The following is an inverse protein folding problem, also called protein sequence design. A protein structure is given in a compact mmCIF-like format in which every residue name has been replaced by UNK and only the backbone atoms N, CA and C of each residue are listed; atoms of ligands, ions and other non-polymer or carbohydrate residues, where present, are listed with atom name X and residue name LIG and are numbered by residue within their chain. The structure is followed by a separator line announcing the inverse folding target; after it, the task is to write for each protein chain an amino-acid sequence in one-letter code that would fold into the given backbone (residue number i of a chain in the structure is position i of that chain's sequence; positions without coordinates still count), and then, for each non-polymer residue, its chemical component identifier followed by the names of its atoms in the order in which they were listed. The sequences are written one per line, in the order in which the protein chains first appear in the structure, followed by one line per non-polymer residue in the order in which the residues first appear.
data_IF_663669937475
#
_entry.id   IF_663669937475
#
_cell.length_a   1.000
_cell.length_b   1.000
_cell.length_c   1.000
_cell.angle_alpha   90.00
_cell.angle_beta   90.00
_cell.angle_gamma   90.00
#
_symmetry.space_group_name_H-M   'P 1'
#
loop_
_entity.id
_entity.type
_entity.pdbx_description
1 polymer ?
#
# COMPACT_ATOMS: atom_id res chain seq x y z
N UNK A 1 -17.53 15.75 0.71
CA UNK A 1 -16.76 16.12 -0.51
C UNK A 1 -15.55 15.11 -1.06
N UNK A 2 -16.17 14.83 -2.19
CA UNK A 2 -15.12 13.91 -3.32
C UNK A 2 -13.72 14.31 -3.00
N UNK A 3 -12.73 13.53 -2.22
CA UNK A 3 -11.22 14.17 -2.16
C UNK A 3 -11.11 13.78 -3.97
N UNK A 4 -10.17 14.38 -4.87
CA UNK A 4 -9.98 13.98 -5.66
C UNK A 4 -8.31 13.14 -5.93
N UNK A 5 -7.95 11.97 -5.56
CA UNK A 5 -7.21 10.77 -4.94
C UNK A 5 -6.91 10.65 -6.55
N UNK A 6 -5.26 11.35 -6.87
CA UNK A 6 -3.90 10.19 -7.50
C UNK A 6 -4.30 9.11 -7.75
N UNK A 7 -3.89 8.12 -8.51
CA UNK A 7 -3.45 6.74 -8.56
C UNK A 7 -2.23 6.73 -9.18
N UNK A 8 -1.13 5.73 -8.34
CA UNK A 8 0.17 6.02 -8.78
C UNK A 8 0.52 4.48 -8.49
N UNK A 9 0.96 3.67 -9.33
CA UNK A 9 1.67 2.85 -9.89
C UNK A 9 3.04 3.30 -8.58
N UNK A 10 3.61 2.73 -7.78
CA UNK A 10 5.08 2.64 -7.61
C UNK A 10 5.74 1.45 -6.71
N UNK A 11 6.90 0.79 -7.63
CA UNK A 11 7.56 -0.31 -7.37
C UNK A 11 8.51 -0.21 -6.52
N UNK A 12 8.34 -1.30 -5.63
CA UNK A 12 9.10 -1.37 -4.30
C UNK A 12 10.93 -1.88 -4.52
N UNK A 13 11.22 -1.30 -5.46
CA UNK A 13 12.78 -1.66 -6.46
C UNK A 13 13.58 -0.71 -5.95
N UNK A 14 14.27 0.28 -5.24
CA UNK A 14 15.31 1.46 -5.08
C UNK A 14 16.65 -0.08 -5.19
N UNK A 15 17.60 0.73 -5.99
CA UNK A 15 18.06 -0.24 -6.28
C UNK A 15 18.30 -1.34 -6.75
N UNK A 16 17.48 -1.44 -7.52
CA UNK A 16 16.74 -2.68 -8.09
C UNK A 16 16.52 -4.04 -7.08
N UNK A 17 16.24 -3.82 -5.48
CA UNK A 17 16.38 -4.90 -4.71
C UNK A 17 15.37 -4.45 -4.47
N UNK A 18 14.03 -5.77 -4.39
CA UNK A 18 12.93 -5.96 -4.02
C UNK A 18 12.87 -4.95 -2.19
N UNK A 19 12.30 -4.66 -1.77
CA UNK A 19 12.04 -3.83 -0.76
C UNK A 19 10.80 -4.08 -0.56
N UNK A 20 9.93 -5.10 -0.75
CA UNK A 20 8.44 -4.63 -0.73
C UNK A 20 8.05 -5.25 1.19
N UNK A 21 8.90 -6.27 1.65
CA UNK A 21 8.92 -6.42 2.75
C UNK A 21 9.02 -5.35 3.76
N UNK A 22 10.28 -4.30 3.32
CA UNK A 22 10.68 -3.49 4.13
C UNK A 22 9.33 -2.37 3.94
N UNK A 23 9.14 -2.42 3.22
CA UNK A 23 7.82 -1.35 2.89
C UNK A 23 6.61 -1.71 3.25
N UNK A 24 6.38 -3.00 3.50
CA UNK A 24 4.90 -3.41 4.37
C UNK A 24 5.40 -3.12 5.67
N UNK A 25 6.10 -3.93 6.49
CA UNK A 25 7.04 -3.83 7.55
C UNK A 25 6.64 -2.35 8.43
N UNK A 26 7.19 -1.54 7.83
CA UNK A 26 7.29 0.28 7.96
C UNK A 26 6.26 0.78 7.68
N UNK A 27 5.35 0.52 7.22
CA UNK A 27 3.89 1.55 6.62
C UNK A 27 4.71 2.44 5.66
N UNK A 28 6.12 1.76 4.73
CA UNK A 28 6.41 3.13 4.24
C UNK A 28 6.55 2.49 2.18
N UNK A 29 6.66 3.33 1.29
CA UNK A 29 7.16 3.77 0.27
C UNK A 29 8.47 4.24 -0.32
N UNK A 30 9.57 3.89 -0.66
CA UNK A 30 10.34 4.94 -0.63
C UNK A 30 11.00 4.63 -2.20
N UNK A 31 11.97 5.99 -2.68
CA UNK A 31 13.08 5.49 -3.54
C UNK A 31 14.48 5.80 -3.11
N UNK A 32 15.27 5.10 -3.91
CA UNK A 32 16.44 5.02 -3.41
C UNK A 32 17.39 6.35 -4.57
N UNK A 33 17.90 7.30 -4.11
CA UNK A 33 18.59 8.33 -4.48
C UNK A 33 19.77 9.12 -2.90
N UNK A 34 20.52 7.96 -2.52
CA UNK A 34 20.92 8.85 -1.39
C UNK A 34 22.40 9.58 -1.77
N UNK A 35 21.84 11.01 -1.88
CA UNK A 35 22.84 11.96 -2.56
C UNK A 35 23.28 13.16 -1.10
N UNK A 36 23.20 12.46 -0.08
CA UNK A 36 23.73 12.97 1.05
C UNK A 36 22.96 14.48 1.85
N UNK A 37 21.35 14.93 0.71
CA UNK A 37 20.85 15.91 0.98
C UNK A 37 19.43 15.42 0.62
N UNK A 38 18.34 15.87 1.58
CA UNK A 38 17.09 16.13 1.04
C UNK A 38 16.48 16.62 0.18
N UNK A 39 15.63 16.47 -0.78
CA UNK A 39 14.93 16.58 -2.02
C UNK A 39 14.18 17.75 -1.78
N UNK A 40 13.09 17.76 -0.76
CA UNK A 40 11.98 18.96 -0.38
C UNK A 40 12.01 20.42 -0.94
N UNK A 41 12.92 21.00 -0.94
CA UNK A 41 13.01 22.36 -0.99
C UNK A 41 14.06 22.96 -2.54
N UNK A 42 14.49 21.58 -3.26
CA UNK A 42 15.03 21.65 -4.75
C UNK A 42 13.90 21.52 -5.90
N UNK A 43 14.99 23.32 -6.36
CA UNK A 43 13.62 23.24 -7.76
C UNK A 43 13.95 21.95 -8.77
N UNK A 44 13.24 21.45 -9.71
CA UNK A 44 13.26 20.46 -10.53
C UNK A 44 14.55 20.42 -11.35
N UNK A 45 14.68 21.88 -11.73
CA UNK A 45 16.70 22.08 -12.67
C UNK A 45 17.84 21.53 -11.18
N UNK A 46 17.44 21.72 -10.37
CA UNK A 46 18.23 21.61 -8.84
C UNK A 46 18.23 20.33 -8.95
N UNK A 47 17.39 19.60 -8.62
CA UNK A 47 17.33 17.84 -8.43
C UNK A 47 17.99 17.35 -9.28
N UNK A 48 17.53 17.65 -10.60
CA UNK A 48 17.99 17.62 -12.11
C UNK A 48 19.43 16.97 -11.86
N UNK A 49 20.44 18.74 -11.58
CA UNK A 49 21.53 18.50 -11.37
C UNK A 49 22.14 17.62 -10.48
N UNK A 50 21.72 17.63 -9.33
CA UNK A 50 21.80 16.95 -7.83
C UNK A 50 21.89 15.76 -8.43
N UNK A 51 20.94 15.06 -9.06
CA UNK A 51 21.35 13.40 -9.77
C UNK A 51 22.30 13.59 -10.30
N UNK A 52 22.09 13.96 -11.70
CA UNK A 52 23.61 14.46 -12.48
C UNK A 52 25.11 13.90 -11.94
N UNK A 53 24.61 14.86 -10.86
CA UNK A 53 26.63 14.58 -10.51
C UNK A 53 26.78 13.51 -9.87
N UNK A 54 25.68 12.58 -9.83
CA UNK A 54 26.13 11.06 -8.29
C UNK A 54 25.86 10.05 -9.93
N UNK A 55 25.53 10.73 -11.08
CA UNK A 55 25.50 9.60 -12.33
C UNK A 55 24.10 9.04 -12.04
N UNK A 56 22.59 9.94 -11.59
CA UNK A 56 21.72 9.46 -11.65
C UNK A 56 20.50 9.71 -12.51
N UNK A 57 21.48 11.02 -13.76
CA UNK A 57 20.34 11.80 -14.48
C UNK A 57 19.10 11.00 -14.82
N UNK A 58 19.34 9.72 -15.23
CA UNK A 58 17.89 9.01 -15.93
C UNK A 58 16.80 8.78 -14.34
N UNK A 59 16.84 8.88 -13.33
CA UNK A 59 16.12 9.14 -12.22
C UNK A 59 15.59 10.16 -11.70
N UNK A 60 15.72 11.32 -12.49
CA UNK A 60 15.01 12.66 -12.25
C UNK A 60 13.52 12.37 -12.14
N UNK A 61 13.17 11.66 -13.08
CA UNK A 61 11.78 11.65 -13.56
C UNK A 61 10.86 10.71 -12.09
N UNK A 62 11.58 9.71 -11.86
CA UNK A 62 11.15 9.06 -10.72
C UNK A 62 11.23 9.84 -9.26
N UNK A 63 12.29 10.95 -9.14
CA UNK A 63 12.99 11.97 -7.94
C UNK A 63 11.76 13.01 -7.98
N UNK A 64 11.66 13.18 -8.95
CA UNK A 64 10.66 14.63 -9.01
C UNK A 64 9.37 14.50 -9.09
N UNK A 65 8.60 13.48 -9.57
CA UNK A 65 7.00 12.76 -9.25
C UNK A 65 6.96 12.45 -7.37
N UNK A 66 8.02 11.80 -7.32
CA UNK A 66 8.36 11.01 -5.80
C UNK A 66 8.01 12.02 -4.79
N UNK A 67 8.95 13.07 -5.23
CA UNK A 67 9.39 14.59 -4.31
C UNK A 67 7.53 15.60 -4.54
N UNK A 68 7.14 15.83 -5.80
CA UNK A 68 6.77 17.01 -5.51
C UNK A 68 5.36 16.88 -6.12
N UNK A 69 5.12 15.06 -6.82
CA UNK A 69 3.32 15.42 -7.56
C UNK A 69 2.69 14.28 -6.51
N UNK A 70 3.48 13.23 -6.05
CA UNK A 70 2.64 12.05 -4.74
C UNK A 70 1.92 12.84 -3.79
N UNK A 71 0.92 13.19 -3.38
CA UNK A 71 0.54 13.56 -2.16
C UNK A 71 -0.39 12.59 -1.33
N UNK A 72 -0.16 13.22 0.12
CA UNK A 72 -1.23 12.66 0.77
C UNK A 72 -2.53 12.66 0.51
N UNK A 73 -3.42 11.28 0.79
CA UNK A 73 -4.20 10.83 0.29
C UNK A 73 -4.62 10.18 -1.09
N UNK A 74 -3.74 10.30 -1.85
CA UNK A 74 -3.36 9.72 -2.96
C UNK A 74 -3.11 7.71 -2.90
N UNK A 75 -4.02 7.40 -3.82
CA UNK A 75 -3.47 5.84 -3.63
C UNK A 75 -2.62 5.12 -4.34
N UNK A 76 -1.68 4.75 -4.09
CA UNK A 76 -0.86 3.90 -4.19
C UNK A 76 -1.07 2.18 -4.89
N UNK A 77 -0.71 1.94 -6.07
CA UNK A 77 -0.34 0.33 -6.35
C UNK A 77 0.83 0.02 -6.63
N UNK A 78 1.04 -1.28 -5.92
CA UNK A 78 2.38 -1.22 -5.50
C UNK A 78 2.45 -3.15 -5.92
N UNK A 79 3.25 -3.19 -7.31
CA UNK A 79 3.20 -4.88 -7.69
C UNK A 79 4.61 -4.87 -7.10
N UNK A 80 4.63 -6.18 -6.71
CA UNK A 80 5.75 -7.11 -6.36
C UNK A 80 6.54 -7.54 -7.47
N UNK A 81 7.88 -7.65 -7.08
CA UNK A 81 8.71 -8.20 -8.13
C UNK A 81 7.99 -9.98 -8.35
N UNK A 82 7.99 -10.37 -7.91
CA UNK A 82 7.49 -11.75 -8.19
C UNK A 82 6.46 -11.89 -9.27
N UNK A 83 5.90 -10.76 -9.87
CA UNK A 83 4.22 -10.56 -11.35
C UNK A 83 3.02 -11.32 -10.80
N UNK A 84 3.21 -11.86 -9.34
CA UNK A 84 1.38 -11.95 -9.59
C UNK A 84 0.80 -10.93 -8.14
N UNK A 85 2.24 -10.64 -7.06
CA UNK A 85 1.06 -9.91 -6.30
C UNK A 85 1.18 -8.42 -6.17
N UNK A 86 -0.14 -7.78 -5.91
CA UNK A 86 0.08 -5.93 -5.60
C UNK A 86 -0.81 -5.69 -4.73
N UNK A 87 0.17 -4.72 -4.09
CA UNK A 87 -0.24 -4.09 -2.86
C UNK A 87 -0.79 -2.63 -2.77
N UNK A 88 -1.81 -2.37 -2.09
CA UNK A 88 -2.62 -0.99 -2.50
C UNK A 88 -2.44 -0.38 -0.95
N UNK A 89 -2.26 0.71 -0.76
CA UNK A 89 -2.16 1.49 -0.26
C UNK A 89 -2.67 2.93 -0.35
N UNK A 90 -2.73 3.80 0.76
CA UNK A 90 -3.01 5.82 1.18
C UNK A 90 -1.82 6.23 1.30
N UNK A 91 -1.18 7.13 0.67
CA UNK A 91 0.05 8.22 1.16
C UNK A 91 -0.57 8.85 2.34
N UNK A 92 -0.39 8.58 3.48
CA UNK A 92 -0.52 8.84 4.89
C UNK A 92 0.15 10.38 5.22
N UNK A 93 1.40 10.68 4.30
CA UNK A 93 2.53 11.81 4.85
C UNK A 93 2.22 12.49 3.76
N UNK A 94 3.08 13.40 3.78
CA UNK A 94 4.02 14.48 2.30
C UNK A 94 4.98 13.43 3.04
N UNK A 95 5.96 13.83 2.06
CA UNK A 95 7.48 13.40 1.90
C UNK A 95 8.62 13.81 2.95
N UNK A 96 9.35 12.81 3.19
CA UNK A 96 10.46 13.27 4.57
C UNK A 96 11.86 12.06 3.46
N UNK A 97 12.48 12.80 4.32
CA UNK A 97 14.07 12.40 4.09
C UNK A 97 14.62 11.54 5.26
N UNK A 98 14.96 10.82 5.32
CA UNK A 98 16.02 9.57 6.50
C UNK A 98 17.12 9.67 6.20
N UNK A 99 18.13 10.46 7.48
CA UNK A 99 19.54 10.73 6.64
C UNK A 99 20.49 9.61 7.37
N UNK A 100 19.80 8.69 8.46
CA UNK A 100 20.36 7.44 8.48
C UNK A 100 20.76 6.49 7.63
N UNK A 101 19.15 6.51 6.55
CA UNK A 101 19.31 5.70 5.07
C UNK A 101 19.85 6.76 4.05
N UNK A 102 20.35 7.72 4.11
CA UNK A 102 21.22 8.36 3.18
C UNK A 102 22.70 7.97 2.98
N UNK A 103 23.39 6.74 2.89
CA UNK A 103 24.47 6.77 3.09
C UNK A 103 25.04 6.65 1.69
N UNK A 104 25.89 7.13 1.18
CA UNK A 104 26.17 6.77 -0.47
C UNK A 104 26.43 5.28 -0.75
N UNK A 105 26.33 4.94 -2.27
CA UNK A 105 26.82 3.34 -2.48
C UNK A 105 25.96 2.06 -1.16
N UNK A 106 25.21 2.61 -0.06
CA UNK A 106 25.16 1.28 0.31
C UNK A 106 23.42 0.89 0.00
N UNK A 107 22.78 1.00 -0.99
CA UNK A 107 21.40 0.56 -1.66
C UNK A 107 20.89 0.97 -0.79
N UNK A 108 20.72 1.98 -0.21
CA UNK A 108 19.86 2.39 0.89
C UNK A 108 18.77 3.62 -0.22
N UNK A 109 17.49 4.03 0.71
CA UNK A 109 16.65 4.76 0.33
C UNK A 109 15.88 5.86 1.34
N UNK A 110 16.65 6.94 1.47
CA UNK A 110 16.36 7.95 2.02
C UNK A 110 15.06 8.42 1.95
N UNK A 111 14.71 8.64 1.04
CA UNK A 111 13.77 9.40 0.42
C UNK A 111 12.35 8.44 0.40
N UNK A 112 11.34 9.06 1.26
CA UNK A 112 9.73 8.04 1.87
C UNK A 112 9.03 8.98 2.13
N UNK A 113 7.67 8.30 1.98
CA UNK A 113 6.51 8.63 2.26
C UNK A 113 6.03 7.50 3.21
N UNK A 114 4.65 7.88 4.10
CA UNK A 114 4.39 6.74 5.04
C UNK A 114 3.46 6.52 4.29
N UNK A 115 2.64 4.98 4.43
CA UNK A 115 1.57 4.28 3.96
C UNK A 115 0.67 3.42 4.83
N UNK A 116 -0.69 4.07 4.82
CA UNK A 116 -1.53 3.26 5.45
C UNK A 116 -1.69 2.42 4.09
N UNK A 117 -1.28 0.69 4.45
CA UNK A 117 -1.88 0.03 3.24
C UNK A 117 -3.38 -0.95 3.59
N UNK A 118 -4.04 -0.98 2.27
CA UNK A 118 -4.85 -1.55 2.57
C UNK A 118 -5.26 -3.65 2.93
N UNK A 119 -6.49 -3.97 3.11
CA UNK A 119 -6.77 -5.30 2.85
C UNK A 119 -5.56 -6.34 3.80
N UNK A 120 -5.25 -5.01 5.70
CA UNK A 120 -4.46 -5.88 6.20
C UNK A 120 -3.12 -6.00 5.72
N UNK A 121 -2.63 -5.92 4.45
CA UNK A 121 -1.22 -5.48 4.15
C UNK A 121 -1.27 -7.31 3.49
N UNK A 122 -2.27 -7.57 3.02
CA UNK A 122 -2.59 -8.53 1.96
C UNK A 122 -2.41 -8.31 0.34
N UNK A 123 -1.86 -9.06 -0.13
CA UNK A 123 -1.83 -8.81 -1.34
C UNK A 123 -2.63 -9.14 -2.57
N UNK A 124 -3.37 -8.71 -3.43
CA UNK A 124 -4.20 -8.85 -4.57
C UNK A 124 -3.22 -9.83 -5.85
N UNK A 125 -4.14 -10.21 -6.30
CA UNK A 125 -3.61 -11.39 -7.32
C UNK A 125 -3.87 -10.45 -8.58
N UNK A 126 -2.31 -10.57 -9.29
CA UNK A 126 -2.65 -9.09 -10.48
C UNK A 126 -3.01 -10.22 -11.69
N UNK A 127 -3.70 -11.41 -11.37
CA UNK A 127 -4.93 -12.45 -12.42
C UNK A 127 -6.63 -11.76 -12.16
N UNK A 128 -6.81 -11.01 -11.12
CA UNK A 128 -7.93 -10.61 -10.73
C UNK A 128 -8.47 -9.26 -10.66
N UNK A 129 -7.32 -8.57 -11.35
CA UNK A 129 -7.40 -7.08 -11.94
C UNK A 129 -7.75 -7.46 -13.64
N UNK A 130 -8.72 -6.00 -13.80
CA UNK A 130 -8.75 -6.12 -15.67
C UNK A 130 -7.98 -5.52 -16.42
N UNK A 131 -7.99 -6.53 -17.53
CA UNK A 131 -6.92 -6.32 -18.30
C UNK A 131 -6.57 -4.76 -19.00
N UNK A 132 -6.99 -3.85 -18.61
CA UNK A 132 -7.02 -2.46 -18.59
C UNK A 132 -5.31 -2.04 -17.88
N UNK A 133 -6.17 -2.15 -16.87
CA UNK A 133 -4.76 -2.32 -15.49
C UNK A 133 -3.83 -2.93 -15.39
N UNK A 134 -4.15 -4.03 -16.00
CA UNK A 134 -3.03 -5.16 -16.15
C UNK A 134 -2.15 -4.98 -17.17
N UNK A 135 -2.49 -4.00 -18.14
CA UNK A 135 -1.68 -3.12 -19.44
C UNK A 135 -0.92 -1.99 -18.78
N UNK A 136 -1.28 -1.23 -17.51
CA UNK A 136 -1.01 -0.23 -17.33
C UNK A 136 0.15 -0.70 -16.42
N UNK A 137 0.13 -1.87 -15.39
CA UNK A 137 0.70 -2.35 -14.70
C UNK A 137 2.51 -3.03 -15.23
N UNK A 138 2.07 -3.09 -16.43
CA UNK A 138 3.31 -3.69 -17.93
C UNK A 138 4.22 -2.37 -17.90
N UNK A 139 4.19 -0.94 -17.48
CA UNK A 139 4.76 0.07 -17.35
C UNK A 139 6.27 -0.40 -16.62
N UNK A 140 7.64 0.26 -17.37
CA UNK A 140 8.65 -0.17 -17.27
C UNK A 140 9.36 0.60 -16.12
N UNK A 141 8.91 1.65 -15.65
CA UNK A 141 9.41 2.70 -14.81
C UNK A 141 8.57 2.65 -13.30
N UNK A 142 9.72 3.16 -12.66
CA UNK A 142 9.55 2.69 -10.88
C UNK A 142 7.94 3.68 -10.54
N UNK A 143 7.71 4.76 -10.94
CA UNK A 143 6.72 5.50 -11.09
C UNK A 143 5.74 5.72 -12.31
N UNK A 144 4.13 5.49 -12.27
CA UNK A 144 3.60 5.90 -12.97
C UNK A 144 2.20 6.01 -12.49
N UNK A 145 1.55 7.60 -13.00
CA UNK A 145 0.44 8.12 -12.79
C UNK A 145 -0.85 7.23 -13.71
N UNK A 146 -1.34 6.33 -13.31
CA UNK A 146 -2.63 5.87 -13.63
C UNK A 146 -4.12 6.50 -13.43
N UNK A 147 -4.11 7.37 -12.57
CA UNK A 147 -5.67 8.56 -12.60
C UNK A 147 -6.53 7.74 -13.79
N UNK A 148 -6.35 7.61 -14.63
CA UNK A 148 -7.23 7.15 -15.32
C UNK A 148 -7.93 6.00 -14.99
N UNK A 149 -7.46 4.79 -14.16
CA UNK A 149 -8.20 3.96 -13.55
C UNK A 149 -9.08 4.37 -12.24
N UNK A 150 -8.77 5.51 -11.69
CA UNK A 150 -9.27 5.15 -10.13
C UNK A 150 -10.19 5.00 -10.24
N UNK A 151 -11.95 5.26 -10.64
CA UNK A 151 -12.91 4.89 -10.72
C UNK A 151 -13.03 3.65 -10.37
N UNK A 152 -12.55 2.39 -10.63
CA UNK A 152 -12.15 0.98 -10.70
C UNK A 152 -11.22 0.73 -9.81
N UNK A 153 -10.48 1.08 -9.56
CA UNK A 153 -9.48 0.72 -8.29
C UNK A 153 -10.06 1.29 -6.55
N UNK A 154 -10.52 2.72 -7.00
CA UNK A 154 -11.40 3.10 -5.94
C UNK A 154 -13.33 2.00 -5.31
N UNK A 155 -13.54 1.34 -6.76
CA UNK A 155 -14.17 0.21 -6.50
C UNK A 155 -13.96 -1.34 -6.24
N UNK A 156 -12.48 -1.66 -6.45
CA UNK A 156 -12.00 -2.44 -5.79
C UNK A 156 -11.83 -2.36 -4.12
N UNK A 157 -11.35 -1.30 -4.25
CA UNK A 157 -11.44 -0.89 -2.40
C UNK A 157 -12.51 -0.48 -1.74
N UNK A 158 -13.21 -0.25 -2.08
CA UNK A 158 -15.10 -0.33 -1.54
C UNK A 158 -15.47 -1.49 -1.14
N UNK A 159 -15.34 -1.85 -2.57
CA UNK A 159 -16.20 -3.46 -2.43
C UNK A 159 -15.62 -4.52 -1.37
N UNK A 160 -14.29 -4.72 -1.33
CA UNK A 160 -13.28 -5.15 -0.12
C UNK A 160 -13.87 -4.63 1.27
N UNK A 161 -13.60 -3.51 1.77
CA UNK A 161 -14.50 -2.68 2.84
C UNK A 161 -15.91 -3.04 3.12
N UNK A 162 -16.43 -3.11 2.01
CA UNK A 162 -18.02 -3.45 2.30
C UNK A 162 -18.19 -5.44 2.63
N UNK A 163 -17.35 -6.35 2.15
CA UNK A 163 -16.94 -7.43 2.38
C UNK A 163 -16.22 -8.08 3.37
N UNK A 164 -15.66 -7.33 4.36
CA UNK A 164 -15.00 -7.19 5.31
C UNK A 164 -15.98 -6.75 6.34
N UNK A 165 -17.13 -5.86 6.25
CA UNK A 165 -17.88 -5.13 7.39
C UNK A 165 -19.45 -6.01 7.45
N UNK A 166 -19.39 -7.08 5.89
CA UNK A 166 -20.45 -7.89 6.43
C UNK A 166 -20.55 -9.17 6.96
N UNK A 167 -18.83 -9.65 6.68
CA UNK A 167 -18.23 -10.67 7.60
C UNK A 167 -18.27 -10.28 8.73
N UNK A 168 -17.79 -9.33 9.16
CA UNK A 168 -17.57 -8.92 10.55
C UNK A 168 -19.05 -8.86 11.22
N UNK A 169 -19.96 -8.21 10.73
CA UNK A 169 -21.55 -8.33 11.04
C UNK A 169 -21.90 -9.48 11.20
N UNK A 170 -21.49 -10.90 10.30
CA UNK A 170 -22.17 -11.77 10.20
C UNK A 170 -21.80 -12.98 11.16
N UNK A 171 -20.30 -12.30 12.05
CA UNK A 171 -19.34 -13.08 13.07
C UNK A 171 -20.08 -12.54 14.18
N UNK A 172 -19.83 -11.26 14.31
CA UNK A 172 -20.71 -10.67 15.83
C UNK A 172 -22.41 -11.18 15.83
N UNK A 173 -23.39 -10.89 14.32
CA UNK A 173 -24.35 -11.49 14.82
C UNK A 173 -24.67 -13.19 15.23
N UNK A 174 -23.65 -14.28 14.84
CA UNK A 174 -23.37 -15.44 15.20
C UNK A 174 -22.96 -15.60 17.04
N UNK A 175 -22.40 -14.72 17.09
CA UNK A 175 -21.29 -14.69 18.48
C UNK A 175 -22.23 -14.19 19.45
N UNK A 176 -23.40 -12.95 19.27
CA UNK A 176 -24.77 -12.66 19.53
C UNK A 176 -25.65 -13.57 19.97
N UNK A 177 -26.08 -14.50 19.08
CA UNK A 177 -26.96 -15.34 19.11
C UNK A 177 -27.00 -16.55 19.72
N UNK A 178 -25.33 -17.01 19.58
CA UNK A 178 -24.54 -18.06 20.62
C UNK A 178 -25.31 -17.53 22.42
N UNK A 179 -24.91 -16.43 22.61
CA UNK A 179 -24.83 -15.66 23.99
C UNK A 179 -26.57 -16.07 24.42
N UNK A 180 -27.07 -15.73 23.60
CA UNK A 180 -28.50 -15.67 23.90
C UNK A 180 -28.63 -17.38 24.18
N UNK A 181 -28.03 -18.24 23.45
CA UNK A 181 -28.45 -19.50 23.64
C UNK A 181 -27.99 -20.42 24.63
N UNK A 182 -26.34 -19.66 25.24
CA UNK A 182 -26.31 -19.72 26.24
C UNK A 182 -26.99 -20.00 27.62
N UNK A 183 -27.88 -19.09 27.32
CA UNK A 183 -29.50 -18.14 28.28
C UNK A 183 -30.62 -19.43 28.26
N UNK A 184 -30.71 -19.95 26.94
CA UNK A 184 -31.64 -21.03 27.40
C UNK A 184 -32.40 -21.82 28.50
N UNK A 185 -33.45 -22.04 28.91
CA UNK A 185 -33.90 -22.68 29.24
C UNK A 185 -33.97 -23.80 29.07
N UNK A 186 -33.50 -23.99 27.53
CA UNK A 186 -33.87 -25.60 27.44
C UNK A 186 -32.40 -26.34 27.14
N UNK A 187 -31.80 -27.16 28.41
CA UNK A 187 -31.06 -27.87 28.53
C UNK A 187 -30.19 -28.15 27.24
N UNK A 188 -30.76 -29.00 26.79
CA UNK A 188 -30.07 -29.19 25.34
C UNK A 188 -29.44 -28.66 24.39
N UNK A 189 -30.29 -27.28 24.27
CA UNK A 189 -29.71 -26.61 23.62
C UNK A 189 -28.55 -25.47 24.07
N UNK A 190 -28.40 -25.36 25.49
CA UNK A 190 -27.78 -24.70 26.08
C UNK A 190 -26.34 -25.40 26.22
N UNK A 191 -26.36 -26.83 26.45
CA UNK A 191 -24.97 -27.60 26.62
C UNK A 191 -24.46 -27.16 25.31
N UNK A 192 -25.19 -28.02 23.93
CA UNK A 192 -24.80 -27.76 22.23
C UNK A 192 -24.28 -26.19 22.41
N UNK A 193 -24.80 -24.87 22.54
CA UNK A 193 -23.69 -23.81 22.76
C UNK A 193 -22.70 -23.74 23.21
N UNK A 194 -22.52 -24.39 24.71
CA UNK A 194 -21.08 -24.33 25.51
C UNK A 194 -20.27 -25.18 24.77
N UNK A 195 -20.40 -26.26 24.47
CA UNK A 195 -19.69 -26.89 23.50
C UNK A 195 -19.10 -26.56 22.10
N UNK A 196 -20.29 -25.79 21.84
CA UNK A 196 -19.46 -24.88 20.56
C UNK A 196 -18.55 -23.66 21.34
N UNK A 197 -19.06 -22.86 21.71
CA UNK A 197 -17.95 -21.88 22.17
C UNK A 197 -16.58 -22.70 22.85
N UNK A 198 -16.40 -24.08 23.67
CA UNK A 198 -15.22 -24.22 24.14
C UNK A 198 -14.49 -25.17 23.12
N UNK A 199 -14.87 -25.35 21.60
CA UNK A 199 -14.55 -26.08 20.96
C UNK A 199 -13.70 -25.08 19.55
N UNK A 200 -14.05 -24.35 19.73
CA UNK A 200 -13.34 -23.10 19.22
C UNK A 200 -13.34 -21.28 19.81
N UNK A 201 -12.59 -21.85 20.90
CA UNK A 201 -12.32 -20.48 21.82
C UNK A 201 -12.88 -19.42 21.37
N UNK A 202 -14.23 -19.33 21.39
CA UNK A 202 -14.57 -18.35 21.26
C UNK A 202 -15.25 -17.04 22.53
#
# INVERSE_FOLDING_TARGET
MIIDRNVWIVRPLPHGVNRMNEFLDEDIIAIGFPTGKSFENFSSDDLKKILASHGWDEGFKTANLFVKYLNKNDIVVVPDNNKRDIYFGIIDTKYFHKPDKDVPYENLYPHQRKVKWLFDKKPFLRSDLPDEIRGSLRYPGTIANITKHREFIENIINLENTNTTTETSLKSLAVTQLKDLLTSQNEEIRIRAIELVMKHNL
#
